data_IF_910594028401
#
_entry.id   IF_910594028401
#
_cell.length_a   1.000
_cell.length_b   1.000
_cell.length_c   1.000
_cell.angle_alpha   90.00
_cell.angle_beta   90.00
_cell.angle_gamma   90.00
#
_symmetry.space_group_name_H-M   'P 1'
#
loop_
_entity.id
_entity.type
_entity.pdbx_description
1 polymer ?
#
# COMPACT_ATOMS: atom_id res chain seq x y z
N UNK A 1 -86.93 9.53 27.21
CA UNK A 1 -86.43 10.59 26.26
C UNK A 1 -85.09 11.17 26.57
N UNK A 2 -83.99 11.77 25.87
CA UNK A 2 -83.70 11.59 24.44
C UNK A 2 -82.22 11.97 24.11
N UNK A 3 -81.40 11.54 23.51
CA UNK A 3 -79.96 11.65 23.79
C UNK A 3 -79.96 13.29 22.93
N UNK A 4 -78.54 14.11 23.07
CA UNK A 4 -78.11 14.78 22.18
C UNK A 4 -76.73 15.27 22.07
N UNK A 5 -75.56 14.57 21.55
CA UNK A 5 -74.14 14.80 21.14
C UNK A 5 -73.74 16.06 20.85
N UNK A 6 -73.16 16.59 21.56
CA UNK A 6 -72.26 17.76 20.98
C UNK A 6 -71.01 17.47 21.18
N UNK A 7 -70.19 16.91 19.90
CA UNK A 7 -68.80 17.17 20.00
C UNK A 7 -68.10 18.27 19.67
N UNK A 8 -66.59 18.58 20.56
CA UNK A 8 -65.67 19.55 19.98
C UNK A 8 -64.69 18.95 19.21
N UNK A 9 -64.57 20.37 18.63
CA UNK A 9 -63.34 20.85 16.92
C UNK A 9 -62.30 19.95 17.11
N UNK A 10 -61.88 19.69 16.45
CA UNK A 10 -60.09 18.92 15.81
C UNK A 10 -59.55 20.13 15.91
N UNK A 11 -58.41 19.69 16.62
CA UNK A 11 -57.03 21.19 16.46
C UNK A 11 -55.86 20.40 15.87
N UNK A 12 -55.32 20.45 14.96
CA UNK A 12 -53.95 20.21 14.36
C UNK A 12 -52.75 19.94 14.92
N UNK A 13 -52.44 18.72 15.47
CA UNK A 13 -50.88 18.34 15.41
C UNK A 13 -50.51 17.57 14.45
N UNK A 14 -49.40 18.22 13.24
CA UNK A 14 -48.57 17.77 12.39
C UNK A 14 -47.48 17.03 12.67
N UNK A 15 -47.15 15.73 12.74
CA UNK A 15 -45.70 14.94 12.63
C UNK A 15 -44.84 15.72 12.60
N UNK A 16 -43.80 15.74 13.04
CA UNK A 16 -42.49 16.44 12.95
C UNK A 16 -41.57 15.85 11.90
N UNK A 17 -40.83 15.93 10.65
CA UNK A 17 -40.33 15.87 9.87
C UNK A 17 -39.10 14.71 10.35
N UNK A 18 -39.24 13.54 10.25
CA UNK A 18 -38.37 12.66 10.58
C UNK A 18 -37.25 12.49 9.65
N UNK A 19 -36.10 13.62 9.75
CA UNK A 19 -35.08 13.91 9.22
C UNK A 19 -34.02 12.78 9.03
N UNK A 20 -34.35 11.59 8.05
CA UNK A 20 -33.98 10.75 7.56
C UNK A 20 -32.72 11.72 6.43
N UNK A 21 -31.44 11.79 7.21
CA UNK A 21 -30.15 12.14 6.55
C UNK A 21 -29.73 11.06 6.00
N UNK A 22 -30.22 10.65 5.05
CA UNK A 22 -29.43 9.64 4.06
C UNK A 22 -27.83 9.81 4.30
N UNK A 23 -26.90 9.51 5.12
CA UNK A 23 -25.27 8.98 4.91
C UNK A 23 -25.13 9.03 3.63
N UNK A 24 -24.83 9.67 2.54
CA UNK A 24 -24.63 8.91 1.11
C UNK A 24 -23.09 8.48 1.55
N UNK A 25 -23.10 7.23 1.45
CA UNK A 25 -21.61 6.65 1.57
C UNK A 25 -21.44 6.72 -0.29
N UNK A 26 -20.54 7.72 0.01
CA UNK A 26 -19.41 7.85 -1.06
C UNK A 26 -18.96 6.63 -1.19
N UNK A 27 -19.04 5.49 -1.84
CA UNK A 27 -17.99 4.65 -2.06
C UNK A 27 -16.72 5.09 -3.04
N UNK A 28 -15.97 5.90 -2.19
CA UNK A 28 -14.65 6.01 -2.73
C UNK A 28 -14.41 4.80 -3.50
N UNK A 29 -14.02 4.97 -4.57
CA UNK A 29 -13.65 3.82 -5.37
C UNK A 29 -12.03 3.80 -4.52
N UNK A 30 -11.61 2.86 -3.69
CA UNK A 30 -11.17 2.20 -3.39
C UNK A 30 -9.87 1.84 -4.22
N UNK A 31 -9.13 2.95 -4.49
CA UNK A 31 -7.74 2.58 -5.24
C UNK A 31 -6.84 1.35 -4.24
N UNK A 32 -6.76 1.13 -5.59
CA UNK A 32 -5.88 -0.51 -5.21
C UNK A 32 -4.73 0.43 -3.97
N UNK A 33 -4.02 0.15 -2.93
CA UNK A 33 -3.27 0.65 -2.26
C UNK A 33 -2.09 0.45 -3.13
N UNK A 34 -1.36 1.48 -4.20
CA UNK A 34 -0.56 0.94 -4.28
C UNK A 34 0.77 1.35 -3.41
N UNK A 35 1.77 0.60 -4.14
CA UNK A 35 3.33 0.16 -2.88
C UNK A 35 3.66 1.60 -2.18
N UNK A 36 3.07 2.91 -2.87
CA UNK A 36 3.34 4.42 -2.25
C UNK A 36 2.92 4.50 -0.91
N UNK A 37 2.22 3.77 -0.47
CA UNK A 37 1.17 3.25 0.77
C UNK A 37 2.12 3.01 2.08
N UNK A 38 3.21 2.09 1.17
CA UNK A 38 4.22 1.05 2.23
C UNK A 38 5.28 2.15 2.66
N UNK A 39 5.72 1.79 3.92
CA UNK A 39 7.17 1.72 4.57
C UNK A 39 7.69 0.78 4.90
N UNK A 40 9.08 1.05 4.78
CA UNK A 40 9.94 -0.28 5.64
C UNK A 40 10.99 0.06 6.26
N UNK A 41 11.26 -0.48 7.51
CA UNK A 41 11.98 -0.49 8.53
C UNK A 41 12.26 -1.44 9.50
N UNK A 42 13.42 -1.95 9.78
CA UNK A 42 13.98 -2.80 10.07
C UNK A 42 13.56 -4.22 9.69
N UNK A 43 13.22 -4.66 8.35
CA UNK A 43 12.67 -5.71 8.00
C UNK A 43 11.36 -5.93 8.32
N UNK A 44 10.47 -4.79 8.62
CA UNK A 44 9.17 -5.00 8.61
C UNK A 44 8.47 -3.84 7.51
N UNK A 45 7.48 -4.81 6.95
CA UNK A 45 6.37 -3.77 6.12
C UNK A 45 5.19 -3.11 6.80
N UNK A 46 4.86 -2.14 6.64
CA UNK A 46 4.24 -1.52 6.98
C UNK A 46 3.03 -0.68 6.16
N UNK A 47 2.14 -0.66 6.48
CA UNK A 47 1.16 -0.13 5.40
C UNK A 47 0.21 1.12 6.46
N UNK A 48 -0.16 2.25 5.39
CA UNK A 48 -0.92 3.11 5.95
C UNK A 48 -2.29 3.25 6.55
N UNK A 49 -2.65 2.87 7.72
CA UNK A 49 -3.68 2.84 8.53
C UNK A 49 -4.54 4.57 8.42
N UNK A 50 -3.99 5.55 8.74
CA UNK A 50 -4.73 6.76 9.51
C UNK A 50 -3.69 7.81 8.84
N UNK A 51 -4.41 8.72 8.05
CA UNK A 51 -4.15 9.88 7.66
C UNK A 51 -4.51 11.32 8.03
N UNK A 52 -3.76 11.87 8.88
CA UNK A 52 -4.56 13.24 9.31
C UNK A 52 -3.39 14.62 9.03
N UNK A 53 -3.99 15.90 9.19
CA UNK A 53 -2.84 16.87 9.05
C UNK A 53 -1.79 16.88 9.93
N UNK A 54 -2.28 16.11 10.93
CA UNK A 54 -0.80 16.39 11.75
C UNK A 54 -0.32 14.99 12.21
N UNK A 55 -1.01 14.15 11.58
CA UNK A 55 0.11 12.69 12.08
C UNK A 55 -0.07 11.83 10.88
N UNK A 56 0.65 10.68 10.32
CA UNK A 56 0.45 9.66 9.56
C UNK A 56 0.29 8.53 10.11
N UNK A 57 -0.12 7.36 10.44
CA UNK A 57 -0.63 6.18 11.57
C UNK A 57 0.16 5.27 10.14
N UNK A 58 1.07 3.89 10.33
CA UNK A 58 1.21 3.11 9.98
C UNK A 58 1.06 1.69 10.81
N UNK A 59 0.30 0.95 10.17
CA UNK A 59 0.37 -0.31 10.94
C UNK A 59 1.34 -1.66 9.96
N UNK A 60 1.88 -2.73 10.67
CA UNK A 60 2.18 -3.57 10.51
C UNK A 60 1.38 -4.49 9.20
N UNK A 61 2.31 -4.67 7.85
CA UNK A 61 1.28 -4.83 7.01
C UNK A 61 0.41 -6.43 7.12
N UNK A 62 0.98 -7.19 8.83
CA UNK A 62 0.70 -8.16 9.23
C UNK A 62 -0.50 -8.23 10.07
N UNK A 63 -0.80 -7.10 10.20
CA UNK A 63 -2.02 -6.96 11.10
C UNK A 63 -3.63 -7.39 10.65
N UNK A 64 -3.35 -8.90 10.44
CA UNK A 64 -4.64 -9.63 9.69
C UNK A 64 -5.41 -10.14 11.17
N UNK A 65 -6.79 -10.33 10.83
CA UNK A 65 -7.47 -10.29 12.26
C UNK A 65 -6.98 -11.34 13.23
N UNK A 66 -6.33 -12.82 13.15
CA UNK A 66 -5.62 -13.87 13.06
C UNK A 66 -4.50 -13.65 13.81
N UNK A 67 -3.75 -12.48 13.71
CA UNK A 67 -2.30 -12.70 13.81
C UNK A 67 -2.48 -11.12 14.97
N UNK A 68 -2.77 -10.28 14.32
CA UNK A 68 -3.04 -9.13 15.16
C UNK A 68 -1.77 -8.27 15.38
N UNK A 69 -0.79 -8.49 14.75
CA UNK A 69 0.27 -7.94 14.92
C UNK A 69 0.16 -6.79 15.24
N UNK A 70 1.17 -6.02 16.98
CA UNK A 70 0.65 -4.32 16.98
C UNK A 70 1.60 -3.86 16.63
N UNK A 71 2.51 -3.89 15.90
CA UNK A 71 3.54 -3.39 15.43
C UNK A 71 3.21 -1.94 14.43
N UNK A 72 3.19 -0.86 15.45
CA UNK A 72 2.82 0.32 14.64
C UNK A 72 4.18 1.62 14.48
N UNK A 73 3.80 2.63 13.48
CA UNK A 73 4.84 3.36 13.40
C UNK A 73 4.17 4.96 13.11
N UNK A 74 4.40 5.90 13.50
CA UNK A 74 3.88 7.09 13.51
C UNK A 74 5.03 8.30 12.68
N UNK A 75 4.08 8.82 11.87
CA UNK A 75 4.74 9.60 11.25
C UNK A 75 4.54 11.12 11.51
N UNK A 76 4.88 11.99 12.21
CA UNK A 76 4.54 13.77 12.49
C UNK A 76 5.19 14.68 11.44
N UNK A 77 3.96 15.59 10.83
CA UNK A 77 3.94 16.41 9.96
C UNK A 77 4.89 18.00 10.34
N UNK A 78 4.78 18.26 11.76
CA UNK A 78 5.44 18.92 12.07
C UNK A 78 6.65 19.20 12.06
N UNK A 79 7.40 18.03 12.67
CA UNK A 79 8.81 17.63 12.42
C UNK A 79 9.61 17.00 11.34
N UNK A 80 8.29 16.29 10.20
CA UNK A 80 8.85 15.66 9.34
C UNK A 80 9.37 13.99 9.91
N UNK A 81 9.19 13.79 10.86
CA UNK A 81 9.92 12.55 11.14
C UNK A 81 9.09 11.62 11.45
N UNK A 82 9.27 10.38 11.54
CA UNK A 82 9.09 8.77 12.23
C UNK A 82 9.46 8.84 13.85
N UNK A 83 8.07 8.48 14.27
CA UNK A 83 8.31 8.69 15.77
C UNK A 83 8.74 7.32 15.63
N UNK A 84 10.26 7.03 16.11
CA UNK A 84 11.20 5.68 16.24
C UNK A 84 11.11 4.79 17.54
N UNK A 85 11.26 6.02 18.58
CA UNK A 85 11.44 6.26 19.87
C UNK A 85 10.19 5.14 20.64
N UNK A 86 8.96 5.67 20.02
CA UNK A 86 7.78 4.63 20.69
C UNK A 86 7.16 4.10 19.77
N UNK A 87 7.98 3.34 19.07
CA UNK A 87 7.13 2.44 17.92
C UNK A 87 6.78 0.71 18.89
N UNK A 88 5.22 0.66 18.87
CA UNK A 88 5.27 -0.72 19.36
C UNK A 88 5.82 -1.36 18.65
N UNK A 89 6.32 -2.76 19.48
CA UNK A 89 6.94 -3.72 18.86
C UNK A 89 6.35 -5.13 18.56
N UNK A 90 6.90 -5.76 16.99
CA UNK A 90 6.20 -6.71 16.14
C UNK A 90 5.84 -7.95 16.97
N UNK A 91 5.09 -8.92 17.12
CA UNK A 91 4.80 -9.93 16.94
C UNK A 91 4.53 -10.97 16.37
N UNK A 92 4.75 -10.31 14.83
CA UNK A 92 4.70 -11.45 13.56
C UNK A 92 5.93 -12.01 13.04
N UNK A 93 7.02 -11.66 13.53
CA UNK A 93 8.60 -11.76 13.54
C UNK A 93 9.27 -11.62 14.45
N UNK A 94 10.01 -12.32 14.81
CA UNK A 94 11.00 -11.52 16.14
C UNK A 94 12.16 -11.01 15.13
N UNK A 95 11.86 -9.49 14.94
CA UNK A 95 12.94 -8.73 14.58
C UNK A 95 14.59 -8.90 14.96
N UNK A 96 15.90 -8.98 14.09
CA UNK A 96 16.73 -8.61 14.55
C UNK A 96 16.81 -7.13 14.54
N UNK A 97 16.91 -6.34 15.51
CA UNK A 97 16.79 -4.58 16.15
C UNK A 97 18.62 -4.76 15.70
N UNK A 98 18.92 -4.65 14.46
CA UNK A 98 20.12 -4.16 14.12
C UNK A 98 20.39 -2.75 13.84
N UNK A 99 20.30 -2.03 14.66
CA UNK A 99 21.13 -0.42 15.38
C UNK A 99 20.14 0.50 15.58
N UNK A 100 20.85 1.51 16.11
CA UNK A 100 19.86 2.73 17.20
C UNK A 100 19.13 3.47 15.19
N UNK A 101 18.02 3.54 16.16
CA UNK A 101 16.91 4.22 15.31
C UNK A 101 17.42 5.83 15.12
N UNK A 102 17.13 6.19 13.67
CA UNK A 102 17.40 7.32 13.28
C UNK A 102 16.33 8.29 13.08
N UNK A 103 16.45 9.22 14.01
CA UNK A 103 15.21 10.13 13.96
C UNK A 103 15.04 11.25 12.94
N UNK A 104 15.12 10.57 11.21
CA UNK A 104 15.38 11.81 10.58
C UNK A 104 14.10 11.30 8.93
N UNK A 105 13.83 12.13 8.01
CA UNK A 105 12.67 11.88 6.97
C UNK A 105 13.06 10.05 6.71
N UNK A 106 12.30 9.90 6.06
CA UNK A 106 11.82 8.56 5.14
C UNK A 106 13.31 8.64 3.65
N UNK A 107 13.67 8.10 3.51
CA UNK A 107 14.79 7.90 2.05
C UNK A 107 13.47 7.23 0.79
N UNK A 108 13.43 8.27 -0.20
CA UNK A 108 13.60 7.29 -1.57
C UNK A 108 14.64 6.60 -1.59
N UNK A 109 14.61 5.41 -1.80
CA UNK A 109 15.35 4.30 -2.67
C UNK A 109 14.66 3.52 -3.82
N UNK A 110 13.73 4.23 -4.29
CA UNK A 110 12.92 3.87 -5.63
C UNK A 110 13.57 3.60 -6.93
N UNK A 111 14.79 4.65 -7.04
CA UNK A 111 15.49 4.92 -8.33
C UNK A 111 16.48 3.66 -8.35
N UNK A 112 17.50 3.82 -7.26
CA UNK A 112 18.36 2.99 -6.75
C UNK A 112 18.01 1.20 -6.86
N UNK A 113 16.69 1.11 -6.35
CA UNK A 113 15.87 -0.22 -6.29
C UNK A 113 15.36 -0.83 -7.64
N UNK A 114 15.02 0.33 -8.36
CA UNK A 114 14.99 0.00 -10.03
C UNK A 114 16.07 -0.14 -10.49
N UNK A 115 17.02 0.02 -10.46
CA UNK A 115 18.17 0.19 -11.32
C UNK A 115 18.86 -1.23 -10.85
N UNK A 116 18.66 -1.94 -9.59
CA UNK A 116 18.84 -2.80 -9.21
C UNK A 116 17.96 -4.54 -9.06
N UNK A 117 17.01 -3.82 -9.56
CA UNK A 117 15.73 -5.00 -9.98
C UNK A 117 16.11 -5.22 -11.44
N UNK A 118 16.50 -4.08 -12.33
CA UNK A 118 16.82 -4.29 -13.64
C UNK A 118 18.05 -5.01 -14.39
N UNK A 119 19.17 -4.87 -13.66
CA UNK A 119 20.19 -5.74 -13.48
C UNK A 119 20.31 -7.32 -13.40
N UNK A 120 19.44 -7.47 -12.59
CA UNK A 120 19.05 -8.85 -11.57
C UNK A 120 17.78 -9.31 -12.91
N UNK A 121 17.07 -8.54 -13.82
CA UNK A 121 16.61 -9.35 -14.74
C UNK A 121 17.56 -9.48 -16.10
N UNK A 122 18.29 -8.64 -16.24
CA UNK A 122 19.49 -8.99 -17.65
C UNK A 122 20.54 -10.30 -17.01
N UNK A 123 20.75 -10.66 -15.86
CA UNK A 123 21.00 -11.96 -15.06
C UNK A 123 20.14 -12.94 -15.53
N UNK A 124 18.85 -12.56 -16.01
CA UNK A 124 18.00 -13.54 -15.92
C UNK A 124 17.34 -14.70 -14.83
N UNK A 125 17.67 -13.64 -13.58
CA UNK A 125 17.34 -14.81 -12.11
C UNK A 125 15.24 -14.55 -12.06
N UNK A 126 15.25 -15.71 -11.15
CA UNK A 126 13.93 -16.53 -10.83
C UNK A 126 13.78 -14.82 -9.92
N UNK A 127 12.18 -14.13 -10.67
CA UNK A 127 11.17 -13.21 -9.60
C UNK A 127 11.32 -13.46 -8.72
N UNK A 128 11.49 -14.31 -8.15
CA UNK A 128 11.36 -14.52 -6.61
C UNK A 128 12.38 -14.68 -6.01
N UNK A 129 13.39 -15.15 -6.74
CA UNK A 129 14.76 -14.46 -5.51
C UNK A 129 14.79 -12.96 -6.42
N UNK A 130 15.11 -12.46 -7.13
CA UNK A 130 15.19 -10.92 -7.73
C UNK A 130 14.53 -9.84 -6.40
N UNK A 131 13.02 -10.72 -5.57
CA UNK A 131 12.65 -9.86 -4.99
C UNK A 131 13.49 -10.57 -3.58
N UNK A 132 13.79 -11.24 -3.15
CA UNK A 132 14.41 -11.72 -2.08
C UNK A 132 15.82 -11.01 -1.65
N UNK A 133 16.71 -10.95 -2.99
CA UNK A 133 17.77 -10.20 -2.93
C UNK A 133 17.72 -8.76 -2.81
N UNK A 134 16.67 -8.29 -3.30
CA UNK A 134 16.24 -6.81 -3.22
C UNK A 134 15.92 -6.05 -1.79
N UNK A 135 14.88 -7.67 -1.27
CA UNK A 135 14.29 -7.49 0.02
C UNK A 135 15.61 -7.12 1.75
N UNK A 136 16.34 -7.72 0.74
CA UNK A 136 18.07 -8.34 1.37
C UNK A 136 18.40 -6.92 1.75
N UNK A 137 19.10 -6.36 0.67
CA UNK A 137 19.69 -5.47 0.27
C UNK A 137 19.30 -4.03 0.97
N UNK A 138 17.81 -3.50 0.77
CA UNK A 138 17.38 -2.68 1.52
C UNK A 138 16.31 -2.57 2.07
N UNK A 139 15.66 -3.61 2.89
CA UNK A 139 14.79 -3.50 3.73
C UNK A 139 15.67 -4.17 4.91
N UNK A 140 16.16 -5.31 4.84
CA UNK A 140 16.25 -6.19 6.25
C UNK A 140 17.23 -5.87 7.08
N UNK A 141 18.19 -4.74 6.58
CA UNK A 141 19.05 -3.91 7.93
C UNK A 141 19.24 -2.47 7.50
N UNK A 142 17.89 -2.01 7.27
CA UNK A 142 17.39 -0.29 7.09
C UNK A 142 17.62 0.30 8.67
N UNK A 143 18.59 1.10 9.39
CA UNK A 143 18.54 1.93 10.18
C UNK A 143 17.46 3.56 10.64
N UNK A 144 16.80 3.07 8.90
CA UNK A 144 16.23 4.29 8.68
C UNK A 144 14.60 3.86 8.21
N UNK A 145 13.80 4.40 8.08
CA UNK A 145 12.51 4.39 7.42
C UNK A 145 12.73 4.62 5.80
N UNK A 146 12.19 3.48 5.32
CA UNK A 146 12.18 3.36 3.75
C UNK A 146 11.25 3.71 3.14
N UNK A 147 11.29 4.03 1.79
CA UNK A 147 9.71 4.04 0.64
C UNK A 147 10.69 3.42 -0.63
N UNK A 148 10.04 2.29 -1.33
CA UNK A 148 10.66 1.68 -1.94
C UNK A 148 9.90 0.83 -2.77
N UNK A 149 10.26 -0.02 -3.63
CA UNK A 149 9.13 -0.52 -4.27
C UNK A 149 8.74 -1.65 -4.10
N UNK A 150 7.34 -1.71 -3.86
CA UNK A 150 6.52 -3.09 -3.32
C UNK A 150 6.86 -4.49 -4.13
N UNK A 151 6.32 -5.48 -3.24
CA UNK A 151 6.39 -6.81 -3.87
C UNK A 151 6.25 -7.09 -5.32
N UNK A 152 4.38 -6.63 -5.02
CA UNK A 152 3.79 -6.62 -6.40
C UNK A 152 4.48 -5.52 -7.67
N UNK A 153 5.24 -4.20 -7.00
CA UNK A 153 5.44 -3.71 -8.24
C UNK A 153 7.16 -4.32 -8.92
N UNK A 154 8.16 -5.00 -8.32
CA UNK A 154 9.05 -5.88 -8.36
C UNK A 154 8.74 -6.82 -9.14
N UNK A 155 7.68 -7.69 -8.97
CA UNK A 155 7.07 -8.65 -9.53
C UNK A 155 6.94 -8.40 -11.05
N UNK A 156 5.62 -6.88 -11.01
CA UNK A 156 4.78 -6.61 -12.27
C UNK A 156 6.31 -6.15 -13.08
N UNK A 157 7.30 -5.75 -12.64
CA UNK A 157 8.67 -5.14 -13.16
C UNK A 157 9.25 -6.02 -14.15
N UNK A 158 9.26 -7.39 -13.01
CA UNK A 158 10.07 -8.29 -13.68
C UNK A 158 9.38 -8.97 -15.21
N UNK A 159 7.67 -9.45 -15.19
CA UNK A 159 6.99 -9.47 -15.91
C UNK A 159 6.70 -8.80 -17.15
N UNK A 160 7.06 -7.11 -16.59
CA UNK A 160 7.06 -6.38 -18.46
C UNK A 160 7.86 -6.57 -19.43
N UNK A 161 9.61 -6.27 -18.18
CA UNK A 161 10.39 -6.29 -18.62
C UNK A 161 10.31 -7.66 -20.06
N UNK A 162 10.32 -8.34 -19.37
CA UNK A 162 10.56 -9.83 -19.69
C UNK A 162 8.98 -10.44 -21.11
N UNK A 163 7.82 -9.61 -21.10
CA UNK A 163 6.83 -9.58 -22.17
C UNK A 163 7.27 -8.52 -23.28
N UNK A 164 8.12 -7.32 -22.82
CA UNK A 164 9.34 -6.73 -23.94
C UNK A 164 10.40 -7.60 -24.33
N UNK A 165 10.84 -8.37 -23.57
CA UNK A 165 12.42 -9.05 -23.97
C UNK A 165 12.08 -10.11 -25.16
N UNK A 166 11.03 -10.91 -24.62
CA UNK A 166 10.15 -12.18 -25.26
C UNK A 166 9.23 -11.87 -26.31
N UNK A 167 8.50 -11.26 -26.10
CA UNK A 167 7.18 -10.36 -26.96
C UNK A 167 7.72 -9.84 -28.01
N UNK A 168 8.73 -9.14 -27.98
CA UNK A 168 9.20 -8.23 -29.18
C UNK A 168 10.16 -9.43 -29.97
N UNK A 169 10.48 -10.49 -29.63
CA UNK A 169 11.44 -11.54 -30.32
C UNK A 169 10.58 -12.45 -31.09
N UNK A 170 9.41 -12.91 -30.75
CA UNK A 170 8.25 -13.27 -31.53
C UNK A 170 7.94 -12.31 -32.49
N UNK A 171 7.68 -11.32 -32.47
CA UNK A 171 6.93 -10.37 -33.67
C UNK A 171 8.67 -10.46 -34.62
N UNK A 172 9.33 -10.30 -34.05
CA UNK A 172 10.99 -10.01 -35.04
C UNK A 172 11.31 -11.20 -35.73
N UNK A 173 10.91 -12.51 -35.17
CA UNK A 173 11.45 -13.75 -35.76
C UNK A 173 9.91 -13.91 -36.88
N UNK A 174 8.49 -13.19 -37.11
CA UNK A 174 7.62 -13.35 -37.68
C UNK A 174 7.97 -11.94 -39.33
N UNK A 175 8.63 -11.53 -38.72
CA UNK A 175 9.02 -9.89 -39.80
C UNK A 175 10.37 -10.71 -40.39
N UNK A 176 10.86 -11.71 -40.49
CA UNK A 176 12.03 -12.14 -41.32
C UNK A 176 11.49 -12.48 -42.83
N UNK A 177 11.25 -11.45 -43.41
CA UNK A 177 11.29 -11.96 -44.79
C UNK A 177 12.33 -12.81 -45.87
N UNK A 178 13.12 -14.03 -45.29
CA UNK A 178 13.42 -15.02 -45.80
C UNK A 178 12.49 -15.74 -47.49
N UNK A 179 12.67 -14.64 -48.62
CA UNK A 179 11.92 -14.80 -49.73
C UNK A 179 11.86 -13.77 -50.60
N UNK A 180 12.41 -13.03 -50.86
CA UNK A 180 12.00 -12.39 -52.07
C UNK A 180 13.49 -12.57 -53.35
N UNK A 181 13.86 -13.50 -53.64
CA UNK A 181 14.57 -14.00 -54.34
C UNK A 181 14.37 -14.99 -55.20
N UNK A 182 13.81 -14.86 -56.17
CA UNK A 182 13.40 -15.98 -57.42
C UNK A 182 11.99 -15.43 -58.29
N UNK A 183 12.11 -14.42 -59.27
CA UNK A 183 11.46 -14.44 -60.45
C UNK A 183 12.04 -13.46 -60.91
#
# INVERSE_FOLDING_TARGET
MTTLVTTPLASSALPAPSDSSTRVNTVGTSRARDGDTKRYFQGYEYTRANSTSVKITYRCSFYRPSKRCPGTLVFYANTMTFDVDNMVSHTCRSGTSRGQPVMIPAISVTEEMKAFVDSLIEEDMVAKAIWTGTYTKFYSASARVVRGLSHKLVLNRVSNARASAYGSNVLALLESPALASQA
#
